data_IF_764988648230
#
_entry.id   IF_764988648230
#
_cell.length_a   1.000
_cell.length_b   1.000
_cell.length_c   1.000
_cell.angle_alpha   90.00
_cell.angle_beta   90.00
_cell.angle_gamma   90.00
#
_symmetry.space_group_name_H-M   'P 1'
#
loop_
_entity.id
_entity.type
_entity.pdbx_description
1 polymer ?
#
# COMPACT_ATOMS: atom_id res chain seq x y z
N UNK A 1 -1.63 -4.23 -17.81
CA UNK A 1 -0.52 -5.29 -17.10
C UNK A 1 0.25 -4.72 -16.11
N UNK A 2 0.89 -5.76 -15.13
CA UNK A 2 1.63 -5.67 -13.96
C UNK A 2 2.59 -5.48 -13.49
N UNK A 3 3.46 -4.61 -13.12
CA UNK A 3 4.74 -4.86 -12.66
C UNK A 3 5.54 -4.85 -11.20
N UNK A 4 5.76 -5.72 -10.81
CA UNK A 4 6.34 -5.97 -9.76
C UNK A 4 7.57 -5.03 -8.99
N UNK A 5 7.10 -4.25 -8.15
CA UNK A 5 8.33 -3.67 -7.85
C UNK A 5 9.47 -4.25 -6.54
N UNK A 6 11.05 -4.48 -6.99
CA UNK A 6 11.61 -4.72 -5.86
C UNK A 6 12.02 -3.79 -5.18
N UNK A 7 11.22 -4.03 -3.74
CA UNK A 7 12.25 -2.89 -2.47
C UNK A 7 13.20 -3.15 -1.91
N UNK A 8 13.70 -4.75 -1.76
CA UNK A 8 14.55 -5.06 -0.99
C UNK A 8 16.18 -4.88 -2.09
N UNK A 9 15.88 -5.17 -3.16
CA UNK A 9 17.26 -4.65 -4.30
C UNK A 9 17.58 -5.80 -4.67
N UNK A 10 18.00 -5.99 -6.05
CA UNK A 10 18.74 -6.68 -6.97
C UNK A 10 19.62 -7.46 -6.08
N UNK A 11 19.00 -9.54 -6.65
CA UNK A 11 19.44 -10.17 -5.42
C UNK A 11 19.34 -10.71 -4.48
N UNK A 12 18.58 -9.56 -3.28
CA UNK A 12 18.29 -9.91 -1.85
C UNK A 12 16.74 -10.48 -2.01
N UNK A 13 16.76 -11.75 -1.87
CA UNK A 13 15.67 -12.68 -2.00
C UNK A 13 15.96 -13.55 -0.42
N UNK A 14 15.37 -12.58 0.50
CA UNK A 14 15.36 -13.51 2.12
C UNK A 14 14.11 -14.53 2.06
N UNK A 15 14.44 -15.54 2.30
CA UNK A 15 13.73 -16.66 2.55
C UNK A 15 13.01 -16.81 4.29
N UNK A 16 13.91 -16.88 5.60
CA UNK A 16 13.56 -16.61 6.48
C UNK A 16 12.92 -14.89 6.88
N UNK A 17 11.91 -15.48 8.13
CA UNK A 17 10.55 -14.43 8.16
C UNK A 17 11.63 -13.28 9.00
N UNK A 18 12.63 -13.42 9.63
CA UNK A 18 13.62 -12.71 10.28
C UNK A 18 13.98 -11.67 9.51
N UNK A 19 14.52 -11.89 8.40
CA UNK A 19 15.54 -11.58 7.14
C UNK A 19 14.45 -10.65 6.43
N UNK A 20 13.33 -10.99 6.17
CA UNK A 20 11.97 -10.58 5.33
C UNK A 20 11.84 -9.11 6.29
N UNK A 21 11.63 -8.90 7.58
CA UNK A 21 11.14 -8.34 8.70
C UNK A 21 12.10 -7.10 8.74
N UNK A 22 13.79 -8.00 8.87
CA UNK A 22 14.68 -7.00 9.07
C UNK A 22 14.86 -6.10 7.47
N UNK A 23 14.43 -6.54 6.50
CA UNK A 23 14.44 -5.34 5.07
C UNK A 23 13.45 -4.47 5.16
N UNK A 24 12.36 -5.01 5.22
CA UNK A 24 11.28 -4.01 5.53
C UNK A 24 11.36 -3.12 6.69
N UNK A 25 11.50 -3.38 7.78
CA UNK A 25 12.53 -2.24 9.03
C UNK A 25 13.47 -1.76 8.64
N UNK A 26 14.49 -1.99 7.54
CA UNK A 26 15.27 -0.65 6.92
C UNK A 26 14.70 0.53 6.21
N UNK A 27 14.03 -0.02 5.47
CA UNK A 27 12.87 0.73 5.11
C UNK A 27 12.46 1.68 5.39
N UNK A 28 11.97 1.09 6.44
CA UNK A 28 11.03 1.98 7.80
C UNK A 28 11.59 3.31 8.83
N UNK A 29 12.71 2.61 8.72
CA UNK A 29 14.01 3.84 9.12
C UNK A 29 14.12 4.60 8.29
N UNK A 30 14.73 4.35 6.94
CA UNK A 30 15.09 5.21 5.70
C UNK A 30 14.36 5.36 5.03
N UNK A 31 12.90 6.10 5.34
CA UNK A 31 11.90 6.98 4.04
C UNK A 31 12.39 6.95 2.83
N UNK A 32 13.35 7.75 2.85
CA UNK A 32 14.22 8.37 1.53
C UNK A 32 14.63 7.20 0.35
N UNK A 33 15.59 6.42 1.11
CA UNK A 33 15.72 5.00 0.62
C UNK A 33 14.21 4.18 0.00
N UNK A 34 13.06 4.15 0.80
CA UNK A 34 12.07 3.88 0.17
C UNK A 34 11.58 4.25 -0.53
N UNK A 35 11.56 5.67 -0.55
CA UNK A 35 10.79 6.70 -1.85
C UNK A 35 11.68 6.18 -3.02
N UNK A 36 13.26 6.53 -3.11
CA UNK A 36 14.15 6.22 -4.00
C UNK A 36 13.91 5.02 -4.87
N UNK A 37 13.82 3.88 -4.03
CA UNK A 37 13.27 2.43 -4.68
C UNK A 37 12.10 2.67 -5.25
N UNK A 38 11.33 3.31 -4.70
CA UNK A 38 9.64 2.91 -5.46
C UNK A 38 9.98 4.40 -6.72
N UNK A 39 10.72 5.07 -6.76
CA UNK A 39 10.65 6.00 -8.41
C UNK A 39 11.39 5.13 -9.57
N UNK A 40 12.48 4.28 -8.77
CA UNK A 40 13.10 3.58 -9.71
C UNK A 40 12.44 2.80 -10.22
N UNK A 41 11.55 1.70 -9.11
CA UNK A 41 10.93 0.37 -9.95
C UNK A 41 9.91 1.48 -10.97
N UNK A 42 9.09 2.41 -10.48
CA UNK A 42 8.48 3.40 -11.66
C UNK A 42 9.15 3.68 -12.78
N UNK A 43 10.14 4.58 -12.80
CA UNK A 43 11.16 4.41 -13.92
C UNK A 43 11.44 3.06 -14.90
N UNK A 44 11.77 2.16 -14.25
CA UNK A 44 11.97 0.77 -14.77
C UNK A 44 10.92 -0.29 -15.52
N UNK A 45 9.79 0.42 -14.56
CA UNK A 45 8.23 -0.13 -15.50
C UNK A 45 8.39 0.96 -16.78
N UNK A 46 8.39 1.95 -17.03
CA UNK A 46 8.50 3.33 -17.87
C UNK A 46 9.56 2.72 -18.96
N UNK A 47 10.86 2.29 -19.04
CA UNK A 47 11.89 1.70 -19.64
C UNK A 47 11.15 0.48 -20.40
N UNK A 48 10.01 -0.04 -19.50
CA UNK A 48 9.79 -1.37 -20.19
C UNK A 48 8.05 -1.09 -21.07
N UNK A 49 7.97 -0.15 -20.82
CA UNK A 49 6.79 0.69 -22.33
C UNK A 49 5.51 0.42 -21.67
N UNK A 50 5.28 0.38 -20.23
CA UNK A 50 4.15 0.75 -19.13
C UNK A 50 3.96 2.31 -19.24
N UNK A 51 2.59 2.36 -19.82
CA UNK A 51 1.91 3.24 -19.54
C UNK A 51 1.57 4.18 -18.28
N UNK A 52 2.86 4.88 -17.26
CA UNK A 52 2.57 5.24 -16.07
C UNK A 52 1.66 6.59 -16.06
N UNK A 53 1.21 6.90 -16.75
CA UNK A 53 0.18 7.83 -16.55
C UNK A 53 -1.34 7.60 -16.20
N UNK A 54 -1.33 6.64 -16.53
CA UNK A 54 -2.31 5.57 -16.16
C UNK A 54 -2.05 4.11 -15.92
N UNK A 55 -1.53 4.37 -14.74
CA UNK A 55 -1.36 3.48 -13.12
C UNK A 55 -1.43 3.49 -12.17
N UNK A 56 -1.94 2.81 -10.89
CA UNK A 56 -2.25 2.53 -9.61
C UNK A 56 -0.91 1.93 -9.07
N UNK A 57 -0.90 2.47 -7.92
CA UNK A 57 0.21 1.86 -7.01
C UNK A 57 -0.95 0.91 -6.12
N UNK A 58 -0.39 -0.51 -6.03
CA UNK A 58 -0.94 -1.47 -5.13
C UNK A 58 0.40 -2.13 -4.22
N UNK A 59 -0.35 -2.40 -2.86
CA UNK A 59 0.89 -3.28 -1.73
C UNK A 59 -0.13 -3.65 -0.43
N UNK A 60 0.53 -5.05 -0.32
CA UNK A 60 -0.16 -5.69 0.68
C UNK A 60 1.08 -5.82 2.28
N UNK A 61 0.26 -5.55 2.88
CA UNK A 61 1.75 -5.59 4.69
C UNK A 61 2.24 -4.41 4.57
N UNK A 62 3.45 -4.54 4.28
CA UNK A 62 4.87 -3.51 4.07
C UNK A 62 4.39 -2.87 2.58
N UNK A 63 4.25 -3.48 2.20
CA UNK A 63 3.76 -3.08 0.11
C UNK A 63 2.57 -1.66 0.60
N UNK A 64 1.75 -2.26 1.20
CA UNK A 64 0.37 -1.28 1.61
C UNK A 64 1.05 0.21 2.20
N UNK A 65 2.08 0.11 3.54
CA UNK A 65 2.60 0.87 4.12
C UNK A 65 3.82 1.75 2.81
N UNK A 66 4.78 0.86 2.19
CA UNK A 66 5.58 2.02 1.29
C UNK A 66 4.55 2.45 -0.11
N UNK A 67 3.38 2.28 -0.43
CA UNK A 67 2.36 2.99 -1.21
C UNK A 67 2.35 4.00 -0.79
N UNK A 68 1.57 4.11 0.55
CA UNK A 68 1.18 4.78 1.05
C UNK A 68 2.34 6.24 1.57
N UNK A 69 3.74 6.00 1.28
CA UNK A 69 4.35 6.31 1.58
C UNK A 69 4.96 7.28 0.40
N UNK A 70 4.60 6.35 -0.95
CA UNK A 70 4.69 6.98 -2.43
C UNK A 70 3.80 8.27 -2.53
N UNK A 71 2.26 7.76 -1.64
CA UNK A 71 1.44 8.87 -1.82
C UNK A 71 1.81 10.28 -0.91
N UNK A 72 2.40 10.16 -0.05
CA UNK A 72 3.01 11.17 0.57
C UNK A 72 4.26 12.08 -0.03
N UNK A 73 4.87 10.77 -0.73
CA UNK A 73 5.64 11.75 -1.48
C UNK A 73 5.50 12.19 -2.81
N UNK A 74 4.43 12.64 -2.85
CA UNK A 74 3.51 13.44 -4.27
C UNK A 74 4.01 12.61 -5.29
N UNK A 75 3.87 11.28 -5.48
CA UNK A 75 3.93 10.37 -6.35
C UNK A 75 2.73 11.05 -7.45
N UNK A 76 3.00 11.19 -9.13
CA UNK A 76 1.70 11.28 -9.78
C UNK A 76 1.28 9.99 -10.50
N UNK A 77 0.75 9.32 -9.54
CA UNK A 77 -0.12 7.80 -10.03
C UNK A 77 -2.22 8.07 -9.88
N UNK A 78 -2.49 7.67 -10.42
CA UNK A 78 -3.75 7.70 -10.65
C UNK A 78 -4.36 7.47 -9.34
N UNK A 79 -4.32 6.41 -8.57
CA UNK A 79 -4.09 5.70 -7.11
C UNK A 79 -3.18 5.33 -6.47
N UNK A 80 -3.80 4.91 -4.65
CA UNK A 80 -2.93 4.26 -4.11
C UNK A 80 -3.45 3.22 -3.67
N UNK A 81 -3.31 2.06 -3.63
CA UNK A 81 -3.99 0.92 -2.92
C UNK A 81 -3.62 0.13 -2.00
N UNK A 82 -3.69 0.20 -0.46
CA UNK A 82 -3.56 -0.69 0.54
C UNK A 82 -4.26 -2.02 1.00
N UNK A 83 -3.56 -3.17 1.00
CA UNK A 83 -4.40 -3.95 1.77
C UNK A 83 -3.52 -4.57 2.45
N UNK A 84 -4.24 -4.36 4.02
CA UNK A 84 -3.79 -4.80 5.26
C UNK A 84 -2.59 -4.03 5.80
N UNK A 85 -2.10 -2.98 5.02
CA UNK A 85 -1.36 -1.83 5.07
C UNK A 85 -0.68 -1.43 6.56
N UNK A 86 0.53 -1.16 6.47
CA UNK A 86 1.30 -0.24 7.54
C UNK A 86 -0.06 1.28 7.80
N UNK A 87 -0.76 1.75 8.12
CA UNK A 87 -1.37 2.76 8.41
C UNK A 87 -1.02 4.15 9.34
N UNK A 88 -0.17 3.94 9.80
CA UNK A 88 1.11 5.02 10.45
C UNK A 88 1.54 6.01 9.63
N UNK A 89 1.43 7.35 9.81
CA UNK A 89 1.87 8.61 9.16
C UNK A 89 3.07 9.15 10.13
N UNK A 90 4.58 8.86 9.88
CA UNK A 90 5.64 9.19 10.42
C UNK A 90 5.79 10.65 10.73
N UNK A 91 6.36 10.93 12.08
CA UNK A 91 6.11 12.49 12.27
C UNK A 91 6.76 13.69 11.88
N UNK A 92 6.20 14.76 11.43
CA UNK A 92 6.88 15.33 10.15
C UNK A 92 5.87 15.48 9.13
N UNK A 93 5.46 14.22 8.38
CA UNK A 93 5.09 13.85 7.22
C UNK A 93 3.83 14.04 7.40
N UNK A 94 2.66 14.09 6.54
CA UNK A 94 1.60 14.32 5.91
C UNK A 94 0.91 14.26 4.46
N UNK A 95 -0.12 13.81 4.39
CA UNK A 95 -0.72 13.75 2.68
C UNK A 95 -1.14 15.13 2.31
N UNK A 96 -0.42 16.20 2.38
CA UNK A 96 -0.43 17.34 1.50
C UNK A 96 0.05 17.48 0.06
N UNK A 97 0.69 16.71 -0.16
CA UNK A 97 1.04 16.51 -1.48
C UNK A 97 1.17 15.09 -2.61
N UNK A 98 -0.02 14.70 -2.13
CA UNK A 98 -0.49 13.12 -3.06
C UNK A 98 -1.83 13.88 -3.81
N UNK A 99 -1.46 13.02 -4.81
CA UNK A 99 -2.35 13.45 -6.04
C UNK A 99 -3.02 12.64 -6.71
N UNK A 100 -3.09 11.20 -6.09
CA UNK A 100 -4.04 10.23 -6.52
C UNK A 100 -5.14 10.27 -5.33
N UNK A 101 -6.10 9.28 -5.98
CA UNK A 101 -6.96 8.82 -4.95
C UNK A 101 -6.32 7.51 -3.71
N UNK A 102 -6.70 7.46 -2.61
CA UNK A 102 -6.34 6.82 -1.82
C UNK A 102 -7.41 5.06 -1.39
N UNK A 103 -7.02 4.09 -1.65
CA UNK A 103 -8.27 3.16 -1.47
C UNK A 103 -7.22 1.95 -0.06
N UNK A 104 -7.95 2.00 0.83
CA UNK A 104 -7.60 1.19 1.88
C UNK A 104 -8.76 0.44 2.42
N UNK A 105 -8.14 -0.99 2.04
CA UNK A 105 -9.00 -2.56 2.33
C UNK A 105 -8.45 -3.00 3.83
N UNK A 106 -8.50 -3.02 4.43
CA UNK A 106 -8.15 -3.16 5.86
C UNK A 106 -9.06 -4.38 7.02
N UNK A 107 -8.63 -5.01 7.67
CA UNK A 107 -9.17 -5.61 8.49
C UNK A 107 -9.41 -5.23 9.94
N UNK A 108 -10.75 -5.56 10.41
CA UNK A 108 -10.87 -4.75 12.11
C UNK A 108 -10.19 -5.78 13.07
N UNK A 109 -10.00 -6.81 13.18
CA UNK A 109 -9.37 -7.59 14.04
C UNK A 109 -7.42 -7.71 13.64
N UNK A 110 -7.52 -6.74 12.85
CA UNK A 110 -5.70 -6.83 12.40
C UNK A 110 -4.97 -6.55 13.90
N UNK A 111 -4.25 -7.56 14.34
CA UNK A 111 -3.26 -7.11 15.68
C UNK A 111 -2.20 -6.47 15.48
N UNK A 112 -2.21 -6.13 14.35
CA UNK A 112 -0.36 -5.76 13.71
C UNK A 112 -0.58 -3.67 13.27
N UNK A 113 -2.06 -3.42 12.96
CA UNK A 113 -2.44 -2.47 12.40
C UNK A 113 -3.62 -1.89 13.24
N UNK A 114 -3.96 -1.26 13.53
CA UNK A 114 -5.12 -1.17 15.00
C UNK A 114 -6.19 -0.35 14.21
N UNK A 115 -7.16 -0.52 14.49
CA UNK A 115 -8.46 0.40 14.39
C UNK A 115 -8.04 2.04 14.55
N UNK A 116 -7.76 2.40 15.30
CA UNK A 116 -7.12 3.71 15.86
C UNK A 116 -6.11 4.30 14.82
N UNK A 117 -5.73 3.11 14.43
CA UNK A 117 -4.38 3.83 13.18
C UNK A 117 -5.46 3.91 11.93
N UNK A 118 -6.34 3.20 11.47
CA UNK A 118 -6.90 3.65 10.61
C UNK A 118 -8.05 4.75 10.60
N UNK A 119 -8.76 5.26 11.45
CA UNK A 119 -9.75 6.32 11.97
C UNK A 119 -8.64 7.61 11.70
N UNK A 120 -6.99 7.43 12.57
CA UNK A 120 -6.42 8.59 12.04
C UNK A 120 -5.69 8.67 10.49
N UNK A 121 -5.32 7.71 10.10
CA UNK A 121 -5.39 7.92 8.51
C UNK A 121 -6.73 8.81 8.25
N UNK A 122 -8.18 8.20 8.35
CA UNK A 122 -8.95 9.19 7.40
C UNK A 122 -9.23 10.29 7.79
N UNK A 123 -8.87 10.86 9.08
CA UNK A 123 -8.52 12.05 9.63
C UNK A 123 -7.61 13.04 8.81
N UNK A 124 -6.47 11.89 8.62
CA UNK A 124 -5.44 12.89 7.66
C UNK A 124 -5.77 12.86 6.46
N UNK A 125 -5.90 12.32 5.61
CA UNK A 125 -6.55 12.19 4.13
C UNK A 125 -7.68 13.26 4.26
N UNK A 126 -8.63 12.83 4.66
CA UNK A 126 -9.91 14.71 4.95
C UNK A 126 -9.53 15.67 5.04
N UNK A 127 -8.46 15.84 6.21
CA UNK A 127 -8.23 17.03 6.10
C UNK A 127 -6.83 17.82 4.87
N UNK A 128 -5.76 16.81 4.47
CA UNK A 128 -5.30 17.24 3.08
C UNK A 128 -6.59 16.86 1.68
N UNK A 129 -7.73 17.12 2.13
CA UNK A 129 -8.28 16.98 1.46
C UNK A 129 -8.32 15.97 -0.37
N UNK A 130 -7.34 14.90 0.42
CA UNK A 130 -6.98 13.65 -0.36
C UNK A 130 -8.46 12.85 -0.95
N UNK A 131 -9.05 12.84 -2.21
CA UNK A 131 -9.80 11.76 -2.02
C UNK A 131 -9.68 10.26 -1.85
N UNK A 132 -10.44 9.56 -1.34
CA UNK A 132 -10.26 7.86 -0.64
C UNK A 132 -11.21 7.25 -0.03
N UNK A 133 -11.15 6.33 0.02
CA UNK A 133 -11.76 5.17 0.30
C UNK A 133 -11.69 4.27 0.95
N UNK A 134 -11.73 3.93 2.35
CA UNK A 134 -11.76 3.02 3.43
C UNK A 134 -12.48 1.87 3.81
N UNK A 135 -12.27 1.07 3.72
CA UNK A 135 -12.93 -0.49 3.89
C UNK A 135 -12.50 -1.24 4.97
N UNK A 136 -13.24 -1.64 6.11
CA UNK A 136 -13.38 -2.13 7.24
C UNK A 136 -14.04 -3.91 6.98
N UNK A 137 -13.16 -5.00 6.85
CA UNK A 137 -13.81 -5.98 6.58
C UNK A 137 -14.07 -6.96 8.29
N UNK A 138 -15.28 -7.08 8.58
CA UNK A 138 -15.22 -7.32 9.94
C UNK A 138 -14.61 -8.98 10.14
N UNK A 139 -13.76 -8.87 11.32
CA UNK A 139 -12.90 -10.34 11.81
C UNK A 139 -12.27 -10.40 11.05
N UNK A 140 -11.58 -10.25 10.04
CA UNK A 140 -10.80 -10.08 9.36
C UNK A 140 -8.76 -9.36 9.72
N UNK A 141 -7.89 -10.49 10.01
CA UNK A 141 -6.65 -10.19 10.77
C UNK A 141 -5.87 -9.34 9.57
N UNK A 142 -4.82 -8.93 10.03
CA UNK A 142 -3.79 -8.52 9.82
C UNK A 142 -3.38 -9.93 8.04
N UNK A 143 -3.17 -9.62 7.03
CA UNK A 143 -2.83 -10.56 6.18
C UNK A 143 -3.92 -11.79 5.57
N UNK A 144 -5.26 -11.08 5.70
CA UNK A 144 -5.72 -11.99 5.23
C UNK A 144 -6.49 -12.11 3.97
N UNK A 145 -5.75 -11.70 3.40
CA UNK A 145 -6.00 -12.09 1.46
C UNK A 145 -4.87 -13.22 0.84
N UNK A 146 -3.59 -14.06 2.17
CA UNK A 146 -3.22 -14.47 1.79
C UNK A 146 -3.31 -16.10 2.05
N UNK A 147 -3.50 -16.66 1.11
CA UNK A 147 -4.41 -18.04 0.88
C UNK A 147 -3.51 -19.00 1.40
N UNK A 148 -4.40 -19.93 1.97
CA UNK A 148 -3.62 -21.56 2.48
C UNK A 148 -3.45 -21.09 4.05
N UNK A 149 -2.69 -20.01 4.70
CA UNK A 149 -2.62 -19.30 5.73
C UNK A 149 -3.75 -19.28 6.73
N UNK A 150 -3.47 -19.69 8.36
CA UNK A 150 -4.68 -19.38 9.50
C UNK A 150 -5.15 -18.11 9.67
N UNK A 151 -4.86 -17.27 8.44
CA UNK A 151 -5.37 -15.61 8.86
C UNK A 151 -6.16 -15.31 7.60
N UNK A 152 -6.32 -15.92 6.60
CA UNK A 152 -6.84 -16.13 4.99
C UNK A 152 -8.36 -15.81 5.63
N UNK A 153 -9.28 -15.27 5.18
CA UNK A 153 -10.46 -15.17 5.41
C UNK A 153 -11.25 -14.59 3.55
N UNK A 154 -11.45 -15.51 3.23
CA UNK A 154 -12.23 -16.04 1.93
C UNK A 154 -13.15 -15.01 1.69
N UNK A 155 -14.21 -14.61 2.69
CA UNK A 155 -14.95 -13.46 2.54
C UNK A 155 -14.40 -11.99 2.28
N UNK A 156 -13.39 -12.00 2.74
CA UNK A 156 -12.63 -10.23 3.26
C UNK A 156 -11.94 -9.98 1.93
N UNK A 157 -11.05 -11.53 1.47
CA UNK A 157 -10.09 -11.22 0.34
C UNK A 157 -11.23 -10.68 -0.78
N UNK A 158 -12.23 -11.57 -1.04
CA UNK A 158 -13.31 -12.04 -2.32
C UNK A 158 -13.44 -10.30 -2.47
N UNK A 159 -14.21 -9.90 -1.41
CA UNK A 159 -14.51 -8.16 -1.41
C UNK A 159 -13.74 -7.24 -1.16
N UNK A 160 -12.64 -7.67 -0.94
CA UNK A 160 -11.26 -6.41 -1.12
C UNK A 160 -10.89 -6.64 -2.71
N UNK A 161 -11.13 -7.80 -3.12
CA UNK A 161 -10.24 -8.00 -4.31
C UNK A 161 -11.45 -7.21 -5.55
N UNK A 162 -12.71 -7.17 -5.11
CA UNK A 162 -13.89 -6.54 -5.94
C UNK A 162 -13.82 -5.27 -5.98
N UNK A 163 -13.84 -4.75 -4.91
CA UNK A 163 -13.35 -3.43 -4.58
C UNK A 163 -12.49 -2.73 -5.33
N UNK A 164 -11.41 -3.55 -5.32
CA UNK A 164 -10.17 -3.16 -5.64
C UNK A 164 -10.37 -2.94 -7.31
N UNK A 165 -10.78 -4.14 -8.41
CA UNK A 165 -11.29 -4.41 -9.22
C UNK A 165 -11.90 -3.17 -9.78
N UNK A 166 -13.23 -2.86 -9.40
CA UNK A 166 -13.80 -1.58 -9.45
C UNK A 166 -13.32 -0.26 -9.22
N UNK A 167 -12.58 -0.09 -8.10
CA UNK A 167 -11.44 0.83 -7.93
C UNK A 167 -10.42 1.11 -9.45
N UNK A 168 -10.29 0.49 -10.08
CA UNK A 168 -9.19 0.19 -10.90
C UNK A 168 -10.35 0.73 -11.71
N UNK A 169 -10.82 0.46 -12.49
CA UNK A 169 -12.35 0.86 -13.12
C UNK A 169 -12.22 2.28 -13.75
N UNK A 170 -12.84 2.46 -12.35
CA UNK A 170 -12.92 4.28 -11.85
C UNK A 170 -12.20 5.22 -11.97
N UNK A 171 -10.75 4.58 -11.62
CA UNK A 171 -9.30 5.85 -11.97
C UNK A 171 -8.31 5.72 -13.42
N UNK A 172 -9.12 4.64 -13.71
CA UNK A 172 -8.00 4.25 -14.97
C UNK A 172 -8.83 4.56 -16.53
N UNK A 173 -9.93 4.86 -16.41
CA UNK A 173 -10.94 5.26 -17.17
C UNK A 173 -11.37 6.77 -17.68
#
# INVERSE_FOLDING_TARGET
AVFAADLYGAGIRPTEFKDKHARANELYQDRGKMRTRLRGALKAAKKQKANVDKAVAIGYCFGGAAILEYARAGATLKGFVAFHGGLDTPEGEDYSQTKGEVLVLHGSADGSVSMEDFANLAVELETHKVPHEMISYSGAPHAFTIFGSDRYRADADKKSWARFTQFLTEVLD
#
